data_IF_811388841768
#
_entry.id   IF_811388841768
#
_cell.length_a   1.000
_cell.length_b   1.000
_cell.length_c   1.000
_cell.angle_alpha   90.00
_cell.angle_beta   90.00
_cell.angle_gamma   90.00
#
_symmetry.space_group_name_H-M   'P 1'
#
loop_
_entity.id
_entity.type
_entity.pdbx_description
1 polymer ?
#
# COMPACT_ATOMS: atom_id res chain seq x y z
N UNK A 1 6.16 -4.72 -7.64
CA UNK A 1 6.01 -3.88 -6.23
C UNK A 1 3.87 -3.98 -6.23
N UNK A 2 3.88 -3.20 -7.61
CA UNK A 2 2.63 -2.10 -7.78
C UNK A 2 1.88 -3.04 -8.51
N UNK A 3 2.18 -3.99 -9.39
CA UNK A 3 1.63 -4.70 -10.00
C UNK A 3 0.91 -5.89 -9.24
N UNK A 4 1.48 -6.48 -8.50
CA UNK A 4 1.85 -7.36 -7.16
C UNK A 4 0.30 -6.82 -6.24
N UNK A 5 0.78 -5.31 -5.66
CA UNK A 5 -0.39 -5.48 -4.74
C UNK A 5 -1.57 -5.32 -5.65
N UNK A 6 -1.50 -4.65 -6.75
CA UNK A 6 -2.73 -4.55 -6.80
C UNK A 6 -3.91 -5.93 -7.56
N UNK A 7 -3.14 -7.21 -7.09
CA UNK A 7 -4.03 -8.41 -7.02
C UNK A 7 -4.75 -8.62 -5.76
N UNK A 8 -4.82 -7.58 -4.67
CA UNK A 8 -5.23 -7.90 -3.68
C UNK A 8 -4.85 -8.84 -2.39
N UNK A 9 -3.92 -9.95 -2.83
CA UNK A 9 -3.43 -10.80 -1.92
C UNK A 9 -1.99 -10.20 -0.88
N UNK A 10 -2.60 -9.32 0.34
CA UNK A 10 -1.88 -8.90 1.03
C UNK A 10 -0.60 -9.89 1.41
N UNK A 11 -0.84 -11.44 1.56
CA UNK A 11 0.14 -12.71 1.88
C UNK A 11 0.94 -12.93 1.47
N UNK A 12 0.61 -12.61 -0.13
CA UNK A 12 1.75 -12.56 -1.23
C UNK A 12 2.44 -11.72 -1.32
N UNK A 13 2.17 -10.56 -1.81
CA UNK A 13 3.18 -8.75 -1.48
C UNK A 13 3.53 -8.93 0.07
N UNK A 14 3.02 -8.93 0.74
CA UNK A 14 3.90 -8.64 2.02
C UNK A 14 5.34 -9.60 2.13
N UNK A 15 5.15 -11.01 1.79
CA UNK A 15 5.96 -12.03 2.12
C UNK A 15 7.02 -11.66 0.74
N UNK A 16 6.58 -11.10 -0.39
CA UNK A 16 7.51 -10.91 -1.51
C UNK A 16 8.13 -9.60 -1.12
N UNK A 17 8.21 -8.62 -0.80
CA UNK A 17 8.35 -7.43 -0.66
C UNK A 17 8.86 -6.65 0.63
N UNK A 18 7.76 -7.48 1.40
CA UNK A 18 8.47 -6.11 3.16
C UNK A 18 9.69 -7.65 4.17
N UNK A 19 10.08 -6.85 4.57
CA UNK A 19 11.12 -7.89 5.82
C UNK A 19 10.08 -7.80 7.11
N UNK A 20 10.13 -8.82 7.96
CA UNK A 20 9.29 -9.32 9.02
C UNK A 20 9.27 -8.26 10.06
N UNK A 21 10.64 -7.40 10.33
CA UNK A 21 10.68 -6.23 11.17
C UNK A 21 10.26 -4.89 10.45
N UNK A 22 9.15 -5.21 9.16
CA UNK A 22 8.93 -3.74 8.54
C UNK A 22 8.09 -2.73 9.50
N UNK A 23 8.46 -1.54 9.13
CA UNK A 23 7.43 -0.39 9.99
C UNK A 23 6.84 0.39 8.71
N UNK A 24 5.37 0.97 8.80
CA UNK A 24 4.44 1.56 8.09
C UNK A 24 4.36 2.78 8.90
N UNK A 25 4.38 3.47 8.64
CA UNK A 25 3.68 4.98 8.51
C UNK A 25 2.68 5.15 7.18
N UNK A 26 1.59 5.20 7.51
CA UNK A 26 0.15 5.55 6.66
C UNK A 26 -0.46 6.39 6.94
N UNK A 27 -0.56 7.23 6.00
CA UNK A 27 -1.46 8.56 6.77
C UNK A 27 -0.59 9.28 8.03
N UNK A 28 -1.23 9.97 8.36
CA UNK A 28 -0.65 10.54 9.81
C UNK A 28 -1.47 9.72 10.77
N UNK A 29 -1.56 8.40 10.39
CA UNK A 29 -1.36 7.21 11.68
C UNK A 29 -0.13 7.08 12.51
N UNK A 30 -0.70 6.29 13.64
CA UNK A 30 0.78 5.84 14.24
C UNK A 30 1.43 4.52 13.37
N UNK A 31 2.82 5.14 13.55
CA UNK A 31 3.70 3.77 13.40
C UNK A 31 3.10 2.29 13.58
N UNK A 32 2.74 1.15 12.10
CA UNK A 32 2.55 0.08 12.53
C UNK A 32 4.06 -1.10 12.75
N UNK A 33 4.26 -1.97 12.91
CA UNK A 33 5.31 -2.68 12.63
C UNK A 33 5.23 -4.35 12.63
N UNK A 34 6.16 -4.49 11.93
CA UNK A 34 6.37 -5.88 11.89
C UNK A 34 4.63 -7.31 11.16
N UNK A 35 4.60 -8.16 11.88
CA UNK A 35 3.21 -9.07 11.59
C UNK A 35 1.74 -7.90 11.42
N UNK A 36 1.32 -7.11 12.62
CA UNK A 36 0.67 -5.86 12.54
C UNK A 36 0.53 -5.50 10.89
N UNK A 37 1.52 -4.51 10.25
CA UNK A 37 1.76 -4.22 8.74
C UNK A 37 0.64 -5.00 7.83
N UNK A 38 1.27 -6.82 8.17
CA UNK A 38 0.13 -7.74 7.32
C UNK A 38 -1.50 -7.84 7.52
N UNK A 39 -1.28 -7.54 9.01
CA UNK A 39 -2.51 -7.67 9.38
C UNK A 39 -3.45 -6.53 8.94
N UNK A 40 -3.05 -5.53 8.93
CA UNK A 40 -3.92 -4.42 8.21
C UNK A 40 -4.31 -4.56 7.11
N UNK A 41 -3.48 -5.13 5.93
CA UNK A 41 -3.52 -5.05 4.31
C UNK A 41 -4.43 -6.57 4.73
N UNK A 42 -4.57 -7.43 5.22
CA UNK A 42 -5.57 -8.66 4.82
C UNK A 42 -6.60 -8.17 5.58
N UNK A 43 -6.82 -7.20 6.53
CA UNK A 43 -8.18 -6.52 6.30
C UNK A 43 -8.43 -5.79 5.40
N UNK A 44 -7.80 -4.81 4.90
CA UNK A 44 -8.33 -3.95 3.86
C UNK A 44 -8.47 -4.37 2.67
N UNK A 45 -7.72 -5.35 1.91
CA UNK A 45 -7.43 -5.74 0.72
C UNK A 45 -8.71 -6.52 0.22
N UNK A 46 -9.46 -7.41 0.96
CA UNK A 46 -10.89 -8.22 0.77
C UNK A 46 -12.02 -6.94 0.65
N UNK A 47 -11.55 -5.67 0.95
CA UNK A 47 -13.23 -4.62 1.05
C UNK A 47 -12.60 -4.17 -0.16
N UNK A 48 -11.61 -4.16 -1.22
CA UNK A 48 -11.56 -3.73 -2.64
C UNK A 48 -11.75 -4.75 -3.87
N UNK A 49 -12.71 -3.96 -4.70
CA UNK A 49 -12.52 -4.86 -6.03
C UNK A 49 -11.11 -4.56 -7.17
N UNK A 50 -10.72 -3.12 -6.74
CA UNK A 50 -9.55 -2.93 -7.59
C UNK A 50 -8.23 -1.90 -6.55
N UNK A 51 -7.44 -1.85 -6.70
CA UNK A 51 -6.07 -0.66 -6.10
C UNK A 51 -4.98 -0.37 -7.34
N UNK A 52 -5.45 0.30 -7.98
CA UNK A 52 -4.01 0.47 -9.26
C UNK A 52 -3.24 1.61 -8.85
N UNK A 53 -2.58 1.37 -9.60
CA UNK A 53 -1.31 2.67 -8.93
C UNK A 53 -0.63 3.26 -10.43
N UNK A 54 -0.71 4.58 -10.74
CA UNK A 54 -0.36 5.42 -11.96
C UNK A 54 0.97 5.81 -11.53
N UNK A 55 2.33 5.32 -11.59
CA UNK A 55 3.78 6.13 -11.30
C UNK A 55 3.89 7.49 -11.82
N UNK A 56 3.57 8.40 -11.06
CA UNK A 56 3.89 9.78 -11.77
C UNK A 56 5.60 10.23 -11.81
N UNK A 57 6.27 9.38 -10.65
CA UNK A 57 7.82 9.26 -10.94
C UNK A 57 8.07 8.67 -9.86
N UNK A 58 9.69 7.87 -10.28
CA UNK A 58 10.08 6.92 -9.11
C UNK A 58 11.40 7.44 -9.54
N UNK A 59 12.08 7.78 -7.86
CA UNK A 59 13.65 7.53 -7.86
C UNK A 59 14.72 7.17 -6.70
N UNK A 60 15.36 6.50 -7.40
CA UNK A 60 16.28 5.46 -6.51
C UNK A 60 17.37 6.05 -6.00
N UNK A 61 17.83 6.57 -4.87
CA UNK A 61 18.84 7.31 -3.87
C UNK A 61 19.30 6.20 -3.02
N UNK A 62 20.03 4.81 -3.08
CA UNK A 62 20.32 4.27 -1.95
C UNK A 62 20.18 4.95 -0.52
N UNK A 63 19.85 4.31 0.28
CA UNK A 63 19.07 2.88 0.78
C UNK A 63 17.61 3.14 0.31
N UNK A 64 16.85 4.54 -0.37
CA UNK A 64 15.70 4.76 -0.37
C UNK A 64 15.38 5.05 -1.83
N UNK A 65 13.44 4.41 -1.89
CA UNK A 65 12.82 4.82 -2.98
C UNK A 65 11.65 6.15 -3.00
N UNK A 66 11.86 7.18 -3.76
CA UNK A 66 11.12 8.11 -3.54
C UNK A 66 9.72 8.33 -4.94
N UNK A 67 8.71 8.11 -4.41
CA UNK A 67 7.58 7.70 -5.59
C UNK A 67 6.40 8.71 -5.31
N UNK A 68 5.73 9.39 -6.13
CA UNK A 68 4.61 10.02 -6.20
C UNK A 68 3.85 8.98 -7.35
N UNK A 69 2.34 8.98 -6.83
CA UNK A 69 1.70 7.95 -7.43
C UNK A 69 0.28 8.88 -7.54
N UNK A 70 -1.10 8.44 -8.73
CA UNK A 70 -2.38 8.79 -8.57
C UNK A 70 -2.84 7.08 -8.05
N UNK A 71 -3.58 7.05 -6.90
CA UNK A 71 -3.91 5.91 -6.78
C UNK A 71 -5.41 5.48 -6.94
N UNK A 72 -5.88 4.69 -7.92
CA UNK A 72 -7.24 4.29 -8.23
C UNK A 72 -7.87 3.22 -7.57
N UNK A 73 -9.10 3.28 -6.56
CA UNK A 73 -9.60 2.25 -5.57
C UNK A 73 -10.59 2.03 -6.02
N UNK A 74 -11.80 1.21 -6.18
CA UNK A 74 -12.85 0.75 -6.12
C UNK A 74 -13.17 -0.17 -4.97
N UNK A 75 -14.27 0.02 -4.22
CA UNK A 75 -14.65 -0.74 -3.33
C UNK A 75 -15.75 -1.82 -3.86
N UNK A 76 -15.75 -3.15 -3.04
CA UNK A 76 -16.12 -3.64 -3.13
C UNK A 76 -17.73 -3.97 -3.82
N UNK A 77 -18.30 -4.49 -4.67
CA UNK A 77 -19.36 -4.13 -5.39
C UNK A 77 -19.71 -2.82 -5.87
N UNK A 78 -19.05 -2.06 -5.47
CA UNK A 78 -19.10 -0.66 -7.16
C UNK A 78 -18.49 -0.76 -8.28
N UNK A 79 -19.38 0.35 -9.12
CA UNK A 79 -18.79 -0.35 -10.39
C UNK A 79 -18.08 0.64 -10.49
N UNK A 80 -17.65 1.03 -11.95
CA UNK A 80 -16.11 2.32 -12.81
C UNK A 80 -16.35 3.41 -12.45
N UNK A 81 -17.81 3.67 -12.11
CA UNK A 81 -18.66 5.20 -12.70
C UNK A 81 -17.67 5.70 -10.58
N UNK A 82 -17.58 4.77 -9.50
CA UNK A 82 -17.20 5.41 -8.50
C UNK A 82 -16.06 5.27 -7.71
N UNK A 83 -15.11 4.64 -8.72
CA UNK A 83 -13.91 4.75 -8.34
C UNK A 83 -13.21 5.99 -7.54
N UNK A 84 -12.88 5.93 -7.05
CA UNK A 84 -11.88 6.98 -5.89
C UNK A 84 -10.08 6.92 -6.50
N UNK A 85 -10.12 8.49 -6.89
CA UNK A 85 -8.45 8.59 -6.90
C UNK A 85 -8.00 9.48 -5.94
N UNK A 86 -7.11 8.88 -5.60
CA UNK A 86 -5.92 9.95 -4.29
C UNK A 86 -4.95 9.75 -4.67
N UNK A 87 -4.22 11.43 -4.59
CA UNK A 87 -2.71 11.33 -5.05
C UNK A 87 -1.83 10.44 -3.59
N UNK A 88 -1.03 10.06 -3.61
CA UNK A 88 0.08 9.55 -2.73
C UNK A 88 1.45 9.82 -3.13
N UNK A 89 2.13 9.81 -1.82
CA UNK A 89 3.70 10.34 -1.99
C UNK A 89 3.97 8.73 -0.99
N UNK A 90 5.05 8.18 -1.49
CA UNK A 90 5.61 7.18 -0.91
C UNK A 90 7.18 7.42 -1.01
N UNK A 91 7.62 7.12 0.68
CA UNK A 91 9.74 6.47 0.58
C UNK A 91 9.59 5.18 1.36
N UNK A 92 9.99 4.80 0.42
CA UNK A 92 10.23 2.62 0.71
C UNK A 92 11.87 3.09 1.02
N UNK A 93 11.95 2.59 2.39
CA UNK A 93 13.72 2.07 2.93
C UNK A 93 13.77 0.69 2.25
N UNK A 94 14.72 0.67 1.77
CA UNK A 94 15.21 -1.26 1.20
C UNK A 94 16.49 -1.61 1.54
N UNK A 95 16.81 -2.74 1.96
CA UNK A 95 17.33 -3.53 1.90
C UNK A 95 18.23 -5.08 1.11
N UNK A 96 19.17 -5.26 1.36
CA UNK A 96 19.42 -6.56 0.23
C UNK A 96 18.62 -7.50 1.89
N UNK A 97 18.24 -8.54 1.17
CA UNK A 97 18.07 -10.27 2.12
C UNK A 97 19.27 -10.64 1.83
N UNK A 98 19.34 -11.55 2.60
CA UNK A 98 20.16 -12.62 2.82
C UNK A 98 20.33 -13.86 1.54
N UNK A 99 18.98 -13.43 0.72
CA UNK A 99 18.49 -14.33 -0.59
C UNK A 99 18.78 -13.77 -1.78
N UNK A 100 19.44 -12.36 -1.54
CA UNK A 100 19.97 -11.05 -2.13
C UNK A 100 19.15 -10.34 -2.97
N UNK A 101 17.54 -10.50 -2.32
CA UNK A 101 16.20 -9.82 -2.98
C UNK A 101 16.75 -8.29 -1.69
N UNK A 102 15.89 -7.27 -2.69
CA UNK A 102 15.57 -6.15 -2.35
C UNK A 102 14.47 -5.96 -1.50
N UNK A 103 13.97 -5.67 -0.35
CA UNK A 103 12.93 -5.60 0.32
C UNK A 103 12.89 -4.58 0.99
N UNK A 104 11.97 -3.71 1.61
CA UNK A 104 11.29 -2.85 2.23
C UNK A 104 11.39 -3.46 3.86
N UNK A 105 12.25 -2.62 4.52
CA UNK A 105 12.11 -2.53 6.04
C UNK A 105 11.68 -1.76 6.70
N UNK A 106 10.69 -0.49 5.54
CA UNK A 106 10.68 1.12 6.20
C UNK A 106 9.89 1.71 4.85
N UNK A 107 8.48 1.69 5.43
CA UNK A 107 7.22 2.53 4.51
C UNK A 107 6.65 3.86 5.50
N UNK A 108 7.45 5.27 4.72
CA UNK A 108 6.37 6.17 4.86
C UNK A 108 5.33 6.56 3.85
N UNK A 109 3.74 6.66 3.52
CA UNK A 109 2.51 6.51 2.46
C UNK A 109 2.27 7.80 2.68
N UNK A 110 1.85 8.98 2.47
CA UNK A 110 1.70 10.00 2.84
C UNK A 110 0.31 10.69 1.17
N UNK A 111 -0.83 10.37 2.05
CA UNK A 111 -2.10 10.22 1.23
C UNK A 111 -2.96 10.59 2.29
N UNK A 112 -4.43 10.86 1.97
CA UNK A 112 -5.94 11.11 2.71
C UNK A 112 -6.68 9.69 1.98
N UNK A 113 -6.64 8.89 3.39
CA UNK A 113 -7.41 7.47 2.68
C UNK A 113 -9.16 7.78 3.07
N UNK A 114 -9.22 9.03 3.49
CA UNK A 114 -10.95 9.26 4.42
C UNK A 114 -11.55 8.80 3.38
N UNK A 115 -11.72 9.21 1.77
CA UNK A 115 -12.84 9.14 1.33
C UNK A 115 -12.81 7.26 0.88
N UNK A 116 -12.09 6.99 1.17
CA UNK A 116 -11.41 5.14 0.86
C UNK A 116 -12.53 4.55 2.34
N UNK A 117 -12.29 4.99 2.97
CA UNK A 117 -12.68 4.68 4.36
C UNK A 117 -14.11 4.88 4.42
N UNK A 118 -14.53 6.53 4.00
CA UNK A 118 -15.84 6.72 4.23
C UNK A 118 -16.62 5.65 3.56
N UNK A 119 -16.39 5.47 2.06
CA UNK A 119 -16.63 4.48 1.47
C UNK A 119 -17.19 2.91 2.08
N UNK A 120 -15.97 2.67 2.17
CA UNK A 120 -16.15 1.78 3.34
C UNK A 120 -17.52 1.05 4.21
N UNK A 121 -17.39 2.19 5.04
CA UNK A 121 -18.11 2.05 5.87
C UNK A 121 -19.79 1.88 5.32
N UNK A 122 -19.64 2.97 4.70
CA UNK A 122 -20.99 2.90 4.25
C UNK A 122 -21.71 1.68 2.89
N UNK A 123 -20.74 0.75 2.83
CA UNK A 123 -20.95 -0.66 2.08
C UNK A 123 -21.29 -1.68 3.17
N UNK A 124 -20.21 -1.24 4.47
CA UNK A 124 -20.60 -1.99 5.83
C UNK A 124 -21.66 -2.43 6.27
N UNK A 125 -22.86 -0.87 6.39
CA UNK A 125 -23.90 -0.37 7.08
C UNK A 125 -25.32 -1.23 6.20
#
# INVERSE_FOLDING_TARGET
FHRSSASLDAAAWCGEFMTDDIELQYANNPVVKGADVRTMFEQVFPQLDLMEHEIIYFDFVAPRIYQAARIRYRIKGDDATQDIDIPGFGTFFVREGADGTLKCYRSEVYLDPSPVFARIAQKSA
#
